data_IF_664560933117
#
_entry.id   IF_664560933117
#
_cell.length_a   1.000
_cell.length_b   1.000
_cell.length_c   1.000
_cell.angle_alpha   90.00
_cell.angle_beta   90.00
_cell.angle_gamma   90.00
#
_symmetry.space_group_name_H-M   'P 1'
#
loop_
_entity.id
_entity.type
_entity.pdbx_description
1 polymer ?
#
# COMPACT_ATOMS: atom_id res chain seq x y z
N UNK A 1 3.80 -8.52 -6.69
CA UNK A 1 2.74 -9.86 -6.41
C UNK A 1 3.83 -10.63 -5.80
N UNK A 2 3.01 -11.60 -5.03
CA UNK A 2 4.08 -13.21 -3.71
C UNK A 2 4.70 -14.01 -5.04
N UNK A 3 5.67 -14.81 -4.92
CA UNK A 3 6.41 -15.51 -5.50
C UNK A 3 5.24 -16.69 -5.97
N UNK A 4 4.46 -17.08 -5.58
CA UNK A 4 3.44 -18.17 -5.92
C UNK A 4 1.98 -17.79 -7.00
N UNK A 5 1.99 -16.71 -7.00
CA UNK A 5 1.26 -15.81 -8.17
C UNK A 5 1.53 -15.55 -9.53
N UNK A 6 3.04 -15.05 -9.05
CA UNK A 6 3.84 -14.02 -10.15
C UNK A 6 3.80 -14.46 -11.67
N UNK A 7 3.75 -16.06 -11.70
CA UNK A 7 3.52 -16.49 -12.97
C UNK A 7 2.31 -16.23 -13.74
N UNK A 8 0.90 -16.20 -12.76
CA UNK A 8 0.03 -15.64 -13.63
C UNK A 8 -0.05 -14.01 -13.80
N UNK A 9 0.64 -12.92 -13.80
CA UNK A 9 0.54 -11.92 -13.82
C UNK A 9 -0.03 -11.63 -15.16
N UNK A 10 0.51 -11.86 -15.90
CA UNK A 10 0.89 -11.79 -17.31
C UNK A 10 -0.41 -12.04 -17.64
N UNK A 11 -1.00 -12.92 -17.59
CA UNK A 11 -2.20 -13.07 -17.83
C UNK A 11 -3.54 -12.40 -17.34
N UNK A 12 -3.27 -11.85 -15.44
CA UNK A 12 -4.47 -10.82 -15.15
C UNK A 12 -4.77 -9.57 -15.63
N UNK A 13 -3.36 -8.82 -16.18
CA UNK A 13 -2.77 -7.47 -16.38
C UNK A 13 -3.16 -7.43 -18.08
N UNK A 14 -3.76 -8.73 -18.93
CA UNK A 14 -3.98 -8.28 -20.22
C UNK A 14 -5.94 -8.47 -19.57
N UNK A 15 -6.11 -8.89 -19.05
CA UNK A 15 -7.69 -9.30 -18.80
C UNK A 15 -8.26 -7.64 -18.08
N UNK A 16 -9.76 -7.30 -18.32
CA UNK A 16 -10.38 -6.17 -17.83
C UNK A 16 -10.18 -5.72 -16.72
N UNK A 17 -10.74 -4.52 -16.31
CA UNK A 17 -10.18 -3.83 -14.84
C UNK A 17 -10.42 -4.61 -13.58
N UNK A 18 -11.97 -5.45 -13.82
CA UNK A 18 -12.69 -6.53 -12.72
C UNK A 18 -11.13 -7.80 -12.37
N UNK A 19 -10.85 -8.29 -13.23
CA UNK A 19 -10.48 -9.74 -12.81
C UNK A 19 -9.11 -9.48 -13.14
N UNK A 20 -8.19 -8.17 -13.46
CA UNK A 20 -7.50 -7.68 -12.77
C UNK A 20 -7.10 -6.80 -11.42
N UNK A 21 -8.24 -6.68 -11.03
CA UNK A 21 -8.41 -5.81 -9.38
C UNK A 21 -8.38 -7.58 -8.73
N UNK A 22 -9.19 -7.86 -8.79
CA UNK A 22 -9.41 -9.22 -8.30
C UNK A 22 -8.32 -10.22 -7.93
N UNK A 23 -7.54 -10.56 -8.84
CA UNK A 23 -5.91 -11.39 -9.05
C UNK A 23 -4.89 -10.03 -7.61
N UNK A 24 -5.16 -8.86 -7.68
CA UNK A 24 -4.13 -7.70 -6.88
C UNK A 24 -4.81 -7.99 -5.91
N UNK A 25 -6.04 -8.36 -5.48
CA UNK A 25 -6.39 -8.52 -4.14
C UNK A 25 -6.38 -9.63 -3.57
N UNK A 26 -6.27 -10.97 -4.05
CA UNK A 26 -5.85 -11.94 -3.58
C UNK A 26 -4.31 -12.60 -3.65
N UNK A 27 -3.46 -11.40 -4.03
CA UNK A 27 -1.86 -11.28 -3.99
C UNK A 27 -1.80 -10.56 -2.81
N UNK A 28 -2.89 -10.02 -2.38
CA UNK A 28 -2.92 -9.24 -0.79
C UNK A 28 -3.15 -10.58 0.10
N UNK A 29 -4.22 -11.80 -0.15
CA UNK A 29 -4.06 -12.65 0.93
C UNK A 29 -2.97 -13.82 0.83
N UNK A 30 -2.38 -13.61 -0.38
CA UNK A 30 -1.25 -14.72 -0.70
C UNK A 30 -0.50 -14.34 0.12
N UNK A 31 0.15 -12.85 0.40
CA UNK A 31 1.07 -12.28 1.00
C UNK A 31 0.67 -12.30 2.26
N UNK A 32 -0.86 -12.36 3.00
CA UNK A 32 -0.79 -12.33 4.24
C UNK A 32 -0.49 -13.76 4.92
N UNK A 33 -0.86 -14.81 4.06
CA UNK A 33 -0.49 -15.99 4.39
C UNK A 33 0.78 -16.06 4.27
N UNK A 34 1.90 -15.82 3.49
CA UNK A 34 3.50 -15.67 3.70
C UNK A 34 4.07 -15.12 4.95
N UNK A 35 3.38 -13.74 5.26
CA UNK A 35 3.59 -13.05 6.58
C UNK A 35 3.60 -13.83 7.65
N UNK A 36 2.11 -14.66 7.85
CA UNK A 36 1.57 -14.94 8.87
C UNK A 36 2.89 -16.28 9.38
N UNK A 37 3.09 -16.97 8.26
CA UNK A 37 4.18 -17.78 8.09
C UNK A 37 5.55 -17.30 8.95
N UNK A 38 6.43 -16.39 8.64
CA UNK A 38 7.20 -15.64 8.79
C UNK A 38 7.07 -14.89 10.08
N UNK A 39 5.96 -14.29 10.53
CA UNK A 39 5.88 -13.56 11.55
C UNK A 39 5.90 -14.09 13.09
N UNK A 40 6.37 -15.73 12.90
CA UNK A 40 6.49 -16.96 14.11
C UNK A 40 8.25 -16.60 14.13
N UNK A 41 8.82 -16.24 13.25
CA UNK A 41 10.29 -16.33 13.82
C UNK A 41 11.26 -14.84 13.98
N UNK A 42 10.50 -13.36 12.74
CA UNK A 42 10.75 -11.94 12.40
C UNK A 42 9.50 -11.31 12.23
N UNK A 43 9.99 -10.05 12.29
CA UNK A 43 8.82 -8.96 11.82
C UNK A 43 8.78 -9.15 10.48
N UNK A 44 8.05 -8.69 9.52
CA UNK A 44 7.74 -8.78 8.49
C UNK A 44 7.28 -7.26 8.15
N UNK A 45 8.38 -6.70 7.02
CA UNK A 45 8.24 -5.19 5.88
C UNK A 45 7.37 -5.50 4.70
N UNK A 46 6.57 -4.66 4.15
CA UNK A 46 5.50 -5.16 2.99
C UNK A 46 5.84 -3.52 3.04
N UNK A 47 6.29 -3.77 1.32
CA UNK A 47 5.89 -2.58 0.47
C UNK A 47 4.31 -2.71 -0.19
N UNK A 48 3.88 -1.59 -0.24
CA UNK A 48 2.50 -1.82 -0.25
C UNK A 48 1.43 -3.38 -0.09
N UNK A 49 -0.18 -2.73 0.37
CA UNK A 49 -0.57 -4.09 1.12
C UNK A 49 -2.26 -3.65 0.53
N UNK A 50 -3.09 -3.77 1.72
CA UNK A 50 -4.53 -3.67 1.29
C UNK A 50 -4.74 -1.99 1.06
N UNK A 51 -4.35 -1.39 1.38
CA UNK A 51 -4.62 0.61 1.74
C UNK A 51 -3.90 0.59 0.35
N UNK A 52 -3.40 0.46 -0.22
CA UNK A 52 -2.44 0.63 -1.81
C UNK A 52 -3.59 -0.07 -2.84
N UNK A 53 -4.18 -1.15 -2.76
CA UNK A 53 -4.64 -2.02 -3.44
C UNK A 53 -6.23 -1.40 -3.41
N UNK A 54 -6.91 -0.99 -2.42
CA UNK A 54 -8.05 -0.48 -1.93
C UNK A 54 -8.01 1.21 -2.53
N UNK A 55 -7.27 2.04 -2.62
CA UNK A 55 -7.17 2.59 -2.93
C UNK A 55 -6.93 3.71 -4.25
N UNK A 56 -6.35 2.61 -4.73
CA UNK A 56 -6.12 1.93 -6.63
C UNK A 56 -7.41 2.06 -7.03
N UNK A 57 -8.28 0.95 -6.79
CA UNK A 57 -9.24 0.70 -6.94
C UNK A 57 -10.54 1.31 -7.14
N UNK A 58 -10.66 2.27 -5.67
CA UNK A 58 -11.52 3.29 -5.26
C UNK A 58 -11.48 4.64 -6.27
N UNK A 59 -10.46 4.88 -6.99
CA UNK A 59 -9.27 5.98 -7.67
C UNK A 59 -9.94 5.66 -8.82
N UNK A 60 -9.58 4.32 -9.12
CA UNK A 60 -10.72 4.13 -10.47
C UNK A 60 -11.96 3.97 -10.64
N UNK A 61 -12.65 3.56 -9.92
CA UNK A 61 -13.91 4.13 -9.81
C UNK A 61 -14.50 5.57 -9.47
N UNK A 62 -13.93 6.27 -8.75
CA UNK A 62 -14.39 7.68 -9.15
C UNK A 62 -13.98 8.07 -10.32
N UNK A 63 -13.25 7.84 -10.85
CA UNK A 63 -12.82 8.67 -12.35
C UNK A 63 -13.48 7.65 -13.41
N UNK A 64 -13.51 6.66 -13.46
CA UNK A 64 -14.21 5.78 -14.70
C UNK A 64 -15.58 5.71 -14.42
N UNK A 65 -16.11 5.34 -13.20
CA UNK A 65 -17.31 5.17 -13.07
C UNK A 65 -18.28 6.16 -12.41
N UNK A 66 -17.07 7.48 -12.15
CA UNK A 66 -18.30 8.45 -11.38
C UNK A 66 -18.45 8.41 -10.22
N UNK A 67 -18.25 6.97 -9.32
CA UNK A 67 -18.75 6.34 -8.37
C UNK A 67 -18.06 7.57 -7.27
N UNK A 68 -19.12 8.15 -6.07
CA UNK A 68 -19.01 8.78 -5.33
C UNK A 68 -19.21 8.04 -4.01
N UNK A 69 -17.97 7.63 -2.71
CA UNK A 69 -18.24 7.10 -1.70
C UNK A 69 -18.80 7.90 -0.65
N UNK A 70 -19.41 7.86 0.16
CA UNK A 70 -19.69 8.70 1.44
C UNK A 70 -18.30 8.13 2.40
N UNK A 71 -17.78 9.50 3.59
CA UNK A 71 -16.46 9.05 4.15
C UNK A 71 -16.40 8.02 5.00
N UNK A 72 -17.77 7.35 5.29
CA UNK A 72 -17.99 6.12 6.31
C UNK A 72 -18.17 4.98 5.81
N UNK A 73 -18.29 4.92 4.28
CA UNK A 73 -18.36 3.81 3.64
C UNK A 73 -17.36 3.01 4.08
N UNK A 74 -17.74 1.29 4.18
CA UNK A 74 -16.97 -0.15 4.90
C UNK A 74 -15.87 -0.12 4.20
N UNK A 75 -15.76 0.32 2.70
CA UNK A 75 -14.98 0.06 1.76
C UNK A 75 -13.85 0.92 2.58
N UNK A 76 -13.49 2.07 3.25
CA UNK A 76 -12.43 2.75 3.74
C UNK A 76 -12.02 1.34 5.08
N UNK A 77 -12.98 0.37 5.44
CA UNK A 77 -12.07 -0.52 6.44
C UNK A 77 -11.15 -1.98 6.02
N UNK A 78 -10.67 -1.70 6.62
CA UNK A 78 -9.21 -3.04 6.65
C UNK A 78 -11.04 -4.55 6.54
N UNK A 79 -10.19 -5.20 5.35
CA UNK A 79 -11.07 -6.34 5.77
C UNK A 79 -10.80 -7.39 6.96
N UNK A 80 -11.96 -7.92 7.69
CA UNK A 80 -12.02 -8.53 8.66
C UNK A 80 -10.94 -9.74 8.62
N UNK A 81 -10.94 -10.39 7.83
CA UNK A 81 -10.23 -11.67 7.40
C UNK A 81 -8.94 -11.43 6.70
N UNK A 82 -8.13 -10.35 6.65
CA UNK A 82 -6.72 -9.95 6.08
C UNK A 82 -5.75 -9.65 6.93
N UNK A 83 -5.18 -10.42 7.38
CA UNK A 83 -3.76 -9.85 7.98
C UNK A 83 -3.60 -8.57 8.31
N UNK A 84 -3.86 -7.98 9.57
CA UNK A 84 -3.82 -6.44 9.61
C UNK A 84 -2.11 -6.29 10.44
N UNK A 85 -1.56 -5.27 9.40
CA UNK A 85 -0.20 -4.60 10.07
C UNK A 85 -0.66 -3.68 11.29
N UNK A 86 0.43 -3.70 12.31
CA UNK A 86 0.87 -3.21 13.65
C UNK A 86 0.98 -2.10 13.15
N UNK A 87 1.99 -1.69 11.97
CA UNK A 87 2.46 -0.11 11.54
C UNK A 87 2.16 -0.16 9.99
N UNK A 88 1.47 0.99 10.07
CA UNK A 88 1.06 1.57 8.41
C UNK A 88 2.07 2.77 8.07
N UNK A 89 2.79 3.51 7.26
CA UNK A 89 3.09 4.26 6.69
C UNK A 89 3.41 5.09 5.41
N UNK A 90 2.62 6.03 5.29
CA UNK A 90 1.89 7.01 4.62
C UNK A 90 3.24 7.62 3.66
N UNK A 91 4.16 7.47 2.70
CA UNK A 91 4.96 8.01 2.26
C UNK A 91 4.89 9.13 1.11
N UNK A 92 4.95 10.39 1.80
CA UNK A 92 4.05 11.80 0.59
C UNK A 92 5.23 12.37 -0.34
N UNK A 93 5.68 11.74 -1.11
CA UNK A 93 6.80 12.47 -2.26
C UNK A 93 6.24 14.17 -2.42
N UNK A 94 6.97 14.52 -2.28
CA UNK A 94 6.32 15.93 -2.95
C UNK A 94 6.74 16.45 -4.30
N UNK A 95 5.76 16.77 -4.81
CA UNK A 95 5.11 16.62 -6.66
C UNK A 95 6.38 17.45 -7.62
N UNK A 96 7.29 17.91 -6.57
CA UNK A 96 8.41 18.67 -7.28
C UNK A 96 9.71 17.65 -7.74
N UNK A 97 9.65 16.37 -7.87
CA UNK A 97 10.50 15.76 -8.19
C UNK A 97 9.66 14.25 -8.67
N UNK A 98 10.25 14.26 -9.65
CA UNK A 98 9.96 13.13 -10.76
C UNK A 98 10.02 11.56 -10.04
N UNK A 99 9.30 11.06 -9.92
CA UNK A 99 9.06 10.14 -9.14
C UNK A 99 10.45 8.91 -9.86
N UNK A 100 10.90 7.37 -9.11
CA UNK A 100 11.72 7.05 -10.21
C UNK A 100 10.87 6.96 -11.47
N UNK A 101 11.47 6.74 -12.41
CA UNK A 101 11.65 6.66 -14.13
C UNK A 101 11.30 5.38 -13.63
N UNK A 102 9.36 5.32 -14.38
CA UNK A 102 8.46 4.32 -14.62
C UNK A 102 9.60 3.12 -15.80
N UNK A 103 9.25 1.75 -15.94
CA UNK A 103 9.96 1.20 -16.73
C UNK A 103 9.58 1.66 -17.65
N UNK A 104 10.61 1.86 -19.11
CA UNK A 104 9.81 2.44 -20.81
C UNK A 104 8.51 2.30 -21.28
N UNK A 105 8.17 0.96 -20.36
CA UNK A 105 6.64 0.05 -21.25
C UNK A 105 5.70 0.28 -19.73
N UNK A 106 5.91 0.91 -18.67
CA UNK A 106 4.77 1.32 -17.72
C UNK A 106 3.89 2.76 -17.92
N UNK A 107 3.03 2.78 -18.57
CA UNK A 107 2.54 4.20 -18.97
C UNK A 107 2.67 4.57 -16.93
N UNK A 108 3.35 5.50 -17.08
CA UNK A 108 2.99 7.23 -16.00
C UNK A 108 1.75 7.37 -15.40
N UNK A 109 1.28 7.26 -13.88
CA UNK A 109 -0.25 7.23 -13.65
C UNK A 109 -0.15 8.90 -13.47
N UNK A 110 -1.41 9.47 -14.17
CA UNK A 110 -1.79 10.33 -14.58
C UNK A 110 -1.23 11.30 -13.24
N UNK A 111 -1.37 13.14 -12.77
CA UNK A 111 -1.42 13.80 -11.75
C UNK A 111 -2.81 13.86 -11.31
N UNK A 112 -3.95 13.71 -12.01
CA UNK A 112 -4.95 13.71 -11.25
C UNK A 112 -5.35 12.09 -10.83
N UNK A 113 -4.62 11.13 -11.43
CA UNK A 113 -4.85 9.96 -10.96
C UNK A 113 -4.41 9.75 -9.66
N UNK A 114 -3.22 10.01 -9.43
CA UNK A 114 -2.42 10.32 -8.22
C UNK A 114 -2.99 10.71 -7.13
N UNK A 115 -3.58 12.58 -7.02
CA UNK A 115 -4.15 13.41 -6.43
C UNK A 115 -5.53 12.81 -6.12
N UNK A 116 -6.02 11.92 -6.68
CA UNK A 116 -7.26 10.67 -6.60
C UNK A 116 -7.02 9.96 -5.66
N UNK A 117 -6.16 9.18 -5.86
CA UNK A 117 -5.23 8.18 -4.79
C UNK A 117 -5.14 8.63 -3.70
N UNK A 118 -4.63 9.44 -3.45
CA UNK A 118 -3.68 10.24 -2.12
C UNK A 118 -5.02 10.53 -1.69
N UNK A 119 -6.01 11.45 -1.79
CA UNK A 119 -7.39 11.50 -1.35
C UNK A 119 -8.18 10.23 -0.72
N UNK A 120 -7.77 9.13 -1.69
CA UNK A 120 -8.32 7.40 -0.87
C UNK A 120 -7.64 7.03 -0.07
N UNK A 121 -6.62 7.30 0.04
CA UNK A 121 -5.15 7.13 1.10
C UNK A 121 -5.76 7.87 2.06
N UNK A 122 -6.12 8.92 2.55
CA UNK A 122 -6.28 9.60 3.97
C UNK A 122 -7.65 9.27 4.11
N UNK A 123 -8.85 8.66 3.65
CA UNK A 123 -9.93 7.67 3.95
C UNK A 123 -9.70 6.70 4.27
N UNK A 124 -8.90 6.09 4.52
CA UNK A 124 -8.27 4.39 4.85
C UNK A 124 -8.55 4.36 6.24
N UNK A 125 -8.73 3.18 6.49
CA UNK A 125 -9.07 3.22 8.56
C UNK A 125 -8.97 1.80 8.74
N UNK A 126 -8.09 1.90 10.11
CA UNK A 126 -8.28 0.64 10.36
C UNK A 126 -6.43 -0.49 9.76
N UNK A 127 -5.69 -0.23 9.56
CA UNK A 127 -4.83 0.34 10.58
C UNK A 127 -4.64 2.15 10.42
N UNK A 128 -4.23 2.67 11.22
CA UNK A 128 -3.71 4.12 11.27
C UNK A 128 -2.67 4.73 10.20
N UNK A 129 -2.81 4.72 8.87
CA UNK A 129 -1.28 5.48 8.07
C UNK A 129 -0.86 6.60 9.27
N UNK A 130 0.46 6.04 9.42
CA UNK A 130 1.70 7.58 9.76
C UNK A 130 1.89 7.80 8.32
N UNK A 131 1.16 8.93 8.10
CA UNK A 131 1.92 10.22 7.17
C UNK A 131 3.25 10.48 7.60
N UNK A 132 4.55 10.10 6.57
CA UNK A 132 5.80 10.53 6.60
C UNK A 132 5.87 11.50 5.68
N UNK A 133 6.18 12.86 5.44
CA UNK A 133 6.67 13.55 5.02
C UNK A 133 7.99 14.53 5.02
N UNK A 134 8.88 13.53 4.43
CA UNK A 134 10.46 13.70 4.37
C UNK A 134 10.57 13.87 2.82
N UNK A 135 11.39 14.71 2.29
CA UNK A 135 12.33 14.85 1.20
C UNK A 135 12.71 13.98 0.58
N UNK A 136 13.66 13.64 1.51
CA UNK A 136 15.12 12.43 1.25
C UNK A 136 14.88 11.26 2.00
N UNK A 137 15.17 10.11 1.02
CA UNK A 137 14.77 9.13 1.98
C UNK A 137 15.27 8.53 2.89
N UNK A 138 17.16 8.95 3.39
CA UNK A 138 17.18 8.50 4.59
C UNK A 138 16.67 9.61 5.57
N UNK A 139 15.98 10.55 5.23
CA UNK A 139 14.87 10.92 6.61
C UNK A 139 13.79 10.48 6.67
N UNK A 140 13.13 9.81 5.84
CA UNK A 140 11.90 9.07 5.37
C UNK A 140 11.80 7.78 6.14
N UNK A 141 13.45 7.12 6.26
CA UNK A 141 13.95 6.03 6.97
C UNK A 141 14.05 6.19 8.50
N UNK A 142 14.89 7.38 8.81
CA UNK A 142 14.93 7.79 10.10
C UNK A 142 13.35 7.98 10.48
N UNK A 143 12.81 8.69 10.23
CA UNK A 143 11.36 9.14 10.85
C UNK A 143 10.55 7.50 10.73
N UNK A 144 10.84 6.61 9.98
CA UNK A 144 9.96 5.31 10.21
C UNK A 144 10.50 4.54 10.95
N UNK A 145 11.89 4.65 11.44
CA UNK A 145 12.82 3.63 12.52
C UNK A 145 12.20 4.73 13.52
N UNK A 146 12.53 5.58 14.14
CA UNK A 146 11.78 6.61 15.17
C UNK A 146 10.40 6.23 16.00
N UNK A 147 8.87 5.91 14.85
CA UNK A 147 7.96 5.62 15.08
C UNK A 147 8.10 3.90 15.33
N UNK A 148 8.96 3.38 15.07
CA UNK A 148 8.89 1.58 15.30
C UNK A 148 9.81 1.65 16.96
N UNK A 149 10.21 2.48 16.64
CA UNK A 149 11.36 2.22 18.26
C UNK A 149 10.21 2.97 19.36
N UNK A 150 9.54 4.34 19.13
CA UNK A 150 8.63 4.29 19.73
C UNK A 150 7.30 3.50 19.95
N UNK A 151 6.77 2.65 19.01
CA UNK A 151 5.85 1.59 19.88
C UNK A 151 6.08 0.29 19.96
N UNK A 152 7.40 -0.13 19.60
CA UNK A 152 7.81 -1.13 19.81
C UNK A 152 9.70 -1.14 20.53
N UNK A 153 10.12 -0.07 21.86
CA UNK A 153 10.54 0.18 22.28
C UNK A 153 11.95 -1.48 22.73
N UNK A 154 13.02 -1.32 22.09
CA UNK A 154 13.92 -2.53 22.63
C UNK A 154 13.61 -3.69 21.89
N UNK A 155 12.47 -3.82 20.27
CA UNK A 155 12.18 -5.05 20.33
C UNK A 155 13.00 -5.20 18.97
N UNK A 156 13.56 -3.99 18.71
CA UNK A 156 14.58 -4.49 17.09
C UNK A 156 15.90 -3.57 17.26
N UNK A 157 16.64 -4.31 17.67
CA UNK A 157 17.83 -4.28 18.30
C UNK A 157 19.22 -3.44 17.50
N UNK A 158 18.43 -3.52 16.29
CA UNK A 158 19.09 -3.17 14.92
C UNK A 158 18.53 -1.58 14.58
N UNK A 159 17.83 -0.90 14.93
CA UNK A 159 17.22 0.34 15.22
C UNK A 159 17.39 1.38 15.23
N UNK A 160 18.27 1.20 16.48
CA UNK A 160 19.42 2.15 17.30
C UNK A 160 20.41 2.56 16.13
N UNK A 161 20.40 3.63 15.21
CA UNK A 161 21.42 4.73 15.04
C UNK A 161 22.08 5.46 15.87
#
# INVERSE_FOLDING_TARGET
>A
PPDCLFHLRPTFEALNGTLRSLYYSLCMYALANQAMKRLRIRAVVANRYWHSQAAFGLAVAEISENMQLPPDSILYKWPEDLLKPDLSFYLQYSHNRPGPKAPSNAKAMTRKFRDRMGIQFTRMREPVLSEVFEQRSYQQTGRILKVIEENYPKKFPFITT
#
